data_IF_006187044265
#
_entry.id   IF_006187044265
#
_cell.length_a   1.000
_cell.length_b   1.000
_cell.length_c   1.000
_cell.angle_alpha   90.00
_cell.angle_beta   90.00
_cell.angle_gamma   90.00
#
_symmetry.space_group_name_H-M   'P 1'
#
loop_
_entity.id
_entity.type
_entity.pdbx_description
1 polymer ?
#
# COMPACT_ATOMS: atom_id res chain seq x y z
N UNK A 1 23.75 -0.60 -23.81
CA UNK A 1 24.33 0.41 -22.58
C UNK A 1 24.45 -0.06 -21.36
N UNK A 2 26.18 -0.31 -21.34
CA UNK A 2 26.67 -1.09 -19.83
C UNK A 2 25.92 -0.07 -18.66
N UNK A 3 25.87 1.34 -18.73
CA UNK A 3 24.96 1.99 -17.60
C UNK A 3 23.62 1.50 -17.38
N UNK A 4 23.24 0.12 -17.87
CA UNK A 4 21.91 -0.14 -17.77
C UNK A 4 21.89 -1.55 -16.93
N UNK A 5 23.23 -2.16 -16.78
CA UNK A 5 23.60 -3.59 -16.84
C UNK A 5 22.78 -3.97 -15.48
N UNK A 6 22.03 -3.94 -14.42
CA UNK A 6 21.76 -3.62 -13.06
C UNK A 6 20.75 -3.48 -13.16
N UNK A 7 19.61 -3.11 -14.24
CA UNK A 7 18.27 -3.10 -14.22
C UNK A 7 17.81 -4.59 -14.71
N UNK A 8 16.32 -4.55 -13.98
CA UNK A 8 15.95 -5.93 -14.42
C UNK A 8 14.05 -5.34 -14.45
N UNK A 9 13.48 -5.77 -15.02
CA UNK A 9 12.21 -5.84 -15.02
C UNK A 9 11.67 -5.30 -13.98
N UNK A 10 10.69 -3.71 -13.98
CA UNK A 10 9.63 -3.46 -13.11
C UNK A 10 8.68 -3.77 -13.77
N UNK A 11 7.54 -3.88 -12.87
CA UNK A 11 6.04 -4.39 -13.13
C UNK A 11 5.10 -3.47 -12.25
N UNK A 12 4.65 -2.34 -13.12
CA UNK A 12 3.91 -1.67 -11.66
C UNK A 12 2.36 -2.14 -11.96
N UNK A 13 2.03 -2.58 -10.65
CA UNK A 13 0.55 -3.54 -10.52
C UNK A 13 -0.22 -2.13 -9.69
N UNK A 14 -1.66 -1.87 -9.70
CA UNK A 14 -2.30 -0.88 -9.21
C UNK A 14 -3.43 -1.76 -8.54
N UNK A 15 -3.86 -1.15 -7.30
CA UNK A 15 -4.75 -2.43 -6.64
C UNK A 15 -6.37 -0.95 -6.17
N UNK A 16 -7.64 -1.99 -6.50
CA UNK A 16 -8.88 -0.74 -6.05
C UNK A 16 -9.19 -1.80 -4.75
N UNK A 17 -9.30 -1.13 -3.72
CA UNK A 17 -9.55 -2.23 -2.19
C UNK A 17 -11.00 -1.53 -2.27
N UNK A 18 -12.02 -2.37 -1.13
CA UNK A 18 -13.01 -2.13 -0.56
C UNK A 18 -12.53 -1.45 0.79
N UNK A 19 -11.32 -2.59 1.41
CA UNK A 19 -11.12 -2.17 2.79
C UNK A 19 -9.26 -2.26 3.02
N UNK A 20 -9.22 -1.39 3.60
CA UNK A 20 -7.49 -1.35 3.98
C UNK A 20 -6.85 -1.61 5.44
N UNK A 21 -6.49 -2.18 6.01
CA UNK A 21 -6.02 -1.81 7.79
C UNK A 21 -4.14 -1.33 7.13
N UNK A 22 -3.83 -0.53 8.15
CA UNK A 22 -2.36 -0.31 8.36
C UNK A 22 -2.02 -0.24 9.53
N UNK A 23 -0.96 -1.34 10.04
CA UNK A 23 -0.49 -1.14 11.10
C UNK A 23 1.29 -0.93 10.59
N UNK A 24 1.56 -0.24 12.33
CA UNK A 24 2.71 0.43 12.20
C UNK A 24 3.25 -0.67 13.99
N UNK A 25 3.75 -1.75 13.29
CA UNK A 25 4.13 -2.66 14.00
C UNK A 25 5.13 -2.14 15.50
N UNK A 26 6.12 -1.42 15.16
CA UNK A 26 7.08 -1.29 15.65
C UNK A 26 7.13 0.24 16.93
N UNK A 27 5.67 1.08 16.80
CA UNK A 27 5.05 2.11 17.48
C UNK A 27 3.94 1.63 17.87
N UNK A 28 3.42 0.82 17.52
CA UNK A 28 2.00 0.08 18.13
C UNK A 28 1.21 0.92 17.40
N UNK A 29 0.64 1.70 16.64
CA UNK A 29 -0.51 2.53 16.07
C UNK A 29 -1.05 1.76 15.01
N UNK A 30 -2.00 1.99 14.65
CA UNK A 30 -3.50 1.37 13.73
C UNK A 30 -3.92 2.39 13.14
N UNK A 31 -4.16 2.00 11.88
CA UNK A 31 -5.49 2.15 11.27
C UNK A 31 -6.24 2.05 10.09
N UNK A 32 -7.55 2.07 10.37
CA UNK A 32 -8.26 1.21 9.21
C UNK A 32 -9.09 2.25 8.43
N UNK A 33 -9.55 2.02 6.94
CA UNK A 33 -10.87 2.20 5.96
C UNK A 33 -11.26 1.38 5.79
N UNK A 34 -12.67 1.13 5.51
CA UNK A 34 -13.68 0.64 4.60
C UNK A 34 -14.76 1.70 4.32
N UNK A 35 -14.69 1.11 3.13
CA UNK A 35 -15.91 2.08 2.12
C UNK A 35 -17.51 1.42 2.58
N UNK A 36 -17.64 0.36 2.66
CA UNK A 36 -18.92 0.04 3.45
C UNK A 36 -19.16 0.40 4.93
N UNK A 37 -18.37 0.83 5.56
CA UNK A 37 -18.40 1.38 7.11
C UNK A 37 -17.92 2.76 7.22
N UNK A 38 -18.27 4.00 6.75
CA UNK A 38 -17.54 5.43 6.84
C UNK A 38 -17.44 5.52 7.85
N UNK A 39 -16.98 6.13 8.97
CA UNK A 39 -16.63 6.97 9.73
C UNK A 39 -17.84 8.26 9.99
N UNK A 40 -18.32 8.36 10.59
CA UNK A 40 -19.29 9.66 11.16
C UNK A 40 -18.60 10.78 11.24
N UNK A 41 -18.50 12.22 11.28
CA UNK A 41 -17.92 13.14 11.57
C UNK A 41 -17.99 14.00 12.77
#
# INVERSE_FOLDING_TARGET
>A
DPAKSDFTQLIQVSLAYRKIDWEHTVAGTSGSDDWRAPSEA
#
